data_IF_186338195289
#
_entry.id   IF_186338195289
#
_cell.length_a   1.000
_cell.length_b   1.000
_cell.length_c   1.000
_cell.angle_alpha   90.00
_cell.angle_beta   90.00
_cell.angle_gamma   90.00
#
_symmetry.space_group_name_H-M   'P 1'
#
loop_
_entity.id
_entity.type
_entity.pdbx_description
1 polymer ?
#
# COMPACT_ATOMS: atom_id res chain seq x y z
N UNK A 1 3.69 -8.62 -4.42
CA UNK A 1 2.93 -7.53 -4.24
C UNK A 1 3.11 -5.92 -4.96
N UNK A 2 1.86 -5.82 -5.70
CA UNK A 2 2.38 -4.46 -6.80
C UNK A 2 1.45 -3.32 -5.69
N UNK A 3 1.56 -2.47 -6.23
CA UNK A 3 1.17 -1.10 -5.86
C UNK A 3 -0.63 -0.99 -5.59
N UNK A 4 -1.07 -1.43 -6.60
CA UNK A 4 -2.58 -1.16 -6.15
C UNK A 4 -3.06 -2.01 -5.42
N UNK A 5 -2.80 -3.64 -5.58
CA UNK A 5 -2.91 -4.32 -3.97
C UNK A 5 -2.51 -3.58 -2.45
N UNK A 6 -1.80 -3.06 -2.41
CA UNK A 6 -1.51 -2.42 -1.17
C UNK A 6 -2.14 -0.72 -1.06
N UNK A 7 -2.48 -0.05 -2.04
CA UNK A 7 -2.97 0.75 -1.78
C UNK A 7 -4.79 0.18 -1.66
N UNK A 8 -5.27 -0.80 -2.06
CA UNK A 8 -6.65 -0.89 -2.09
C UNK A 8 -6.78 -1.49 -0.69
N UNK A 9 -6.01 -2.47 -0.47
CA UNK A 9 -6.10 -3.01 1.07
C UNK A 9 -5.49 -1.95 2.29
N UNK A 10 -5.54 -0.78 1.80
CA UNK A 10 -5.08 0.65 2.55
C UNK A 10 -6.30 1.49 2.95
N UNK A 11 -7.51 1.02 1.66
CA UNK A 11 -8.55 1.48 1.63
C UNK A 11 -8.85 2.70 0.36
N UNK A 12 -7.77 2.23 -0.06
CA UNK A 12 -7.63 3.27 -1.55
C UNK A 12 -6.93 4.89 -1.57
N UNK A 13 -7.18 5.22 -2.51
CA UNK A 13 -6.16 6.63 -3.29
C UNK A 13 -6.22 7.20 -2.12
N UNK A 14 -7.47 7.86 -1.79
CA UNK A 14 -8.26 9.15 -1.36
C UNK A 14 -7.62 9.08 0.18
N UNK A 15 -7.64 7.85 1.15
CA UNK A 15 -7.46 7.33 2.38
C UNK A 15 -5.82 7.03 2.28
N UNK A 16 -4.96 6.93 1.50
CA UNK A 16 -3.65 6.81 1.15
C UNK A 16 -3.29 8.09 1.67
N UNK A 17 -3.65 9.30 0.44
CA UNK A 17 -3.43 10.49 0.27
C UNK A 17 -3.58 11.04 1.74
N UNK A 18 -4.87 11.13 2.22
CA UNK A 18 -4.80 11.99 3.66
C UNK A 18 -3.67 11.14 4.72
N UNK A 19 -3.65 10.06 5.01
CA UNK A 19 -2.55 9.44 5.97
C UNK A 19 -1.10 9.38 5.44
N UNK A 20 -0.47 9.45 4.37
CA UNK A 20 0.10 10.40 3.96
C UNK A 20 0.60 12.16 3.77
N UNK A 21 -0.54 12.42 4.03
CA UNK A 21 -0.86 14.23 3.56
C UNK A 21 -0.03 14.20 1.98
N UNK A 22 -0.57 14.34 1.39
CA UNK A 22 -0.62 14.05 -0.12
C UNK A 22 -1.64 14.39 -0.81
N UNK A 23 -1.21 14.84 -2.14
CA UNK A 23 -2.41 15.03 -2.70
C UNK A 23 -2.95 13.81 -3.27
N UNK A 24 -4.23 13.19 -3.76
CA UNK A 24 -4.35 12.18 -4.17
C UNK A 24 -3.93 11.77 -5.39
N UNK A 25 -3.90 12.64 -6.22
CA UNK A 25 -3.06 12.27 -8.14
C UNK A 25 -1.68 11.23 -7.44
N UNK A 26 -1.01 12.08 -6.13
CA UNK A 26 0.81 11.56 -6.00
C UNK A 26 0.34 10.03 -5.62
N UNK A 27 -0.88 9.78 -5.48
CA UNK A 27 -0.78 8.27 -4.86
C UNK A 27 -1.72 7.21 -6.11
N UNK A 28 -2.33 8.11 -6.84
CA UNK A 28 -2.24 7.71 -8.50
C UNK A 28 -1.28 7.21 -8.86
N UNK A 29 -0.31 8.17 -8.85
CA UNK A 29 0.99 8.26 -9.43
C UNK A 29 1.56 6.94 -8.88
N UNK A 30 1.63 6.73 -7.46
CA UNK A 30 2.37 5.62 -7.31
C UNK A 30 1.61 3.97 -7.72
N UNK A 31 0.38 4.26 -8.04
CA UNK A 31 -0.08 3.00 -8.76
C UNK A 31 0.40 2.42 -9.91
N UNK A 32 0.80 3.52 -10.84
CA UNK A 32 2.07 3.73 -12.15
C UNK A 32 2.91 3.25 -11.88
N UNK A 33 3.95 4.32 -11.13
CA UNK A 33 5.40 3.73 -10.78
C UNK A 33 6.27 3.40 -9.46
N UNK A 34 5.48 3.10 -8.88
CA UNK A 34 5.66 2.35 -7.69
C UNK A 34 5.58 3.95 -6.67
N UNK A 35 4.93 2.64 -5.14
CA UNK A 35 5.41 3.56 -4.29
C UNK A 35 6.34 3.97 -3.58
N UNK A 36 7.00 5.20 -3.25
CA UNK A 36 8.24 5.91 -2.98
C UNK A 36 8.62 4.76 -1.36
N UNK A 37 9.83 4.07 -1.64
CA UNK A 37 10.46 3.73 -0.59
C UNK A 37 10.42 4.29 1.09
N UNK A 38 10.38 5.76 1.32
CA UNK A 38 9.69 5.94 2.65
C UNK A 38 8.58 5.93 2.81
N UNK A 39 7.97 6.39 1.85
CA UNK A 39 6.31 6.45 1.94
C UNK A 39 5.89 4.70 2.72
N UNK A 40 6.37 3.97 1.79
CA UNK A 40 6.05 2.42 2.44
C UNK A 40 6.80 2.00 3.42
N UNK A 41 7.72 2.39 3.71
CA UNK A 41 8.48 2.51 5.46
C UNK A 41 7.52 2.87 6.00
N UNK A 42 6.69 3.95 5.96
CA UNK A 42 5.83 4.92 7.08
C UNK A 42 4.90 4.07 6.97
N UNK A 43 4.17 3.59 5.94
CA UNK A 43 2.44 2.99 5.31
C UNK A 43 2.61 1.40 6.45
N UNK A 44 3.84 0.81 6.67
CA UNK A 44 4.16 -0.92 7.46
C UNK A 44 4.27 0.06 8.77
N UNK A 45 4.21 1.02 9.18
CA UNK A 45 4.28 1.39 10.71
C UNK A 45 3.32 1.86 10.76
N UNK A 46 2.51 2.31 10.37
CA UNK A 46 1.00 3.09 10.44
C UNK A 46 0.14 1.83 10.32
N UNK A 47 0.27 1.26 9.39
CA UNK A 47 -0.78 0.17 9.51
C UNK A 47 -0.35 -1.17 9.15
N UNK A 48 0.15 -1.99 10.66
CA UNK A 48 0.57 -2.99 10.72
C UNK A 48 0.27 -4.32 9.95
N UNK A 49 -1.09 -4.17 10.88
CA UNK A 49 -1.97 -5.22 10.54
C UNK A 49 -2.61 -5.38 8.85
N UNK A 50 -2.50 -4.29 8.56
CA UNK A 50 -2.64 -5.04 6.37
C UNK A 50 -1.53 -5.40 6.27
N UNK A 51 -0.39 -5.21 6.40
CA UNK A 51 1.02 -5.63 6.01
C UNK A 51 1.01 -7.16 6.37
N UNK A 52 0.46 -7.59 7.62
CA UNK A 52 0.66 -8.62 8.37
C UNK A 52 -0.07 -9.62 7.22
N UNK A 53 -1.59 -9.49 7.11
CA UNK A 53 -2.35 -10.06 6.33
C UNK A 53 -2.34 -9.92 4.55
N UNK A 54 -1.54 -9.25 4.15
CA UNK A 54 -1.63 -9.10 2.42
C UNK A 54 -0.06 -10.13 2.55
N UNK A 55 1.18 -9.91 3.47
CA UNK A 55 2.74 -10.80 3.53
C UNK A 55 1.45 -12.21 3.92
N UNK A 56 0.54 -12.75 4.25
CA UNK A 56 -0.24 -13.91 4.73
C UNK A 56 -0.45 -14.52 3.45
N UNK A 57 -1.28 -13.53 2.53
CA UNK A 57 -2.28 -13.87 1.31
C UNK A 57 -0.97 -13.70 -0.12
N UNK A 58 0.09 -13.26 0.18
CA UNK A 58 1.35 -13.43 -0.51
C UNK A 58 1.80 -15.09 -0.49
N UNK A 59 1.69 -15.48 0.58
CA UNK A 59 2.31 -16.37 0.93
C UNK A 59 1.44 -18.00 0.45
N UNK A 60 0.31 -17.66 0.60
CA UNK A 60 -0.80 -18.77 0.18
C UNK A 60 -0.79 -18.44 -1.14
N UNK A 61 -0.91 -17.90 -1.97
CA UNK A 61 -0.89 -17.22 -3.37
C UNK A 61 0.78 -18.28 -4.07
N UNK A 62 1.59 -18.20 -3.39
CA UNK A 62 2.65 -18.95 -3.47
C UNK A 62 2.88 -20.32 -3.68
N UNK A 63 2.03 -21.09 -2.71
CA UNK A 63 1.95 -22.08 -2.28
C UNK A 63 0.94 -23.12 -2.99
N UNK A 64 -0.15 -22.20 -3.65
CA UNK A 64 -1.50 -22.90 -4.74
C UNK A 64 -0.22 -23.00 -6.22
#
# INVERSE_FOLDING_TARGET
MNPNEIIDALGGTFRVAELCEVRPPSVSDWRKYGIPRARMMFLRIARPEVFKELDAQSAKKSAA
#
